data_IF_831433533086
#
_entry.id   IF_831433533086
#
_cell.length_a   1.000
_cell.length_b   1.000
_cell.length_c   1.000
_cell.angle_alpha   90.00
_cell.angle_beta   90.00
_cell.angle_gamma   90.00
#
_symmetry.space_group_name_H-M   'P 1'
#
loop_
_entity.id
_entity.type
_entity.pdbx_description
1 polymer ?
#
# COMPACT_ATOMS: atom_id res chain seq x y z
N UNK A 1 18.26 -2.47 11.70
CA UNK A 1 17.02 -3.16 10.39
C UNK A 1 16.41 -1.61 10.01
N UNK A 2 16.53 -2.32 8.49
CA UNK A 2 15.97 -0.76 7.83
C UNK A 2 14.14 -0.96 7.76
N UNK A 3 13.47 -0.01 7.51
CA UNK A 3 12.21 -0.48 6.93
C UNK A 3 12.26 0.78 6.15
N UNK A 4 11.53 0.05 4.80
CA UNK A 4 10.95 0.86 3.39
C UNK A 4 10.01 1.32 3.91
N UNK A 5 9.09 2.73 3.54
CA UNK A 5 7.98 3.02 3.42
C UNK A 5 8.50 3.32 1.70
N UNK A 6 6.54 3.02 1.73
CA UNK A 6 6.19 3.39 -0.19
C UNK A 6 4.84 3.77 0.01
N UNK A 7 4.59 4.99 -0.37
CA UNK A 7 3.34 5.22 -0.85
C UNK A 7 2.81 4.70 -2.66
N UNK A 8 1.51 4.32 -2.11
CA UNK A 8 0.95 3.87 -3.72
C UNK A 8 -0.31 5.37 -3.50
N UNK A 9 -0.53 5.45 -5.15
CA UNK A 9 -1.53 6.39 -4.95
C UNK A 9 -2.55 5.95 -6.02
N UNK A 10 -3.50 4.99 -6.27
CA UNK A 10 -4.44 4.89 -7.22
C UNK A 10 -6.22 4.99 -6.97
N UNK A 11 -6.42 5.46 -8.19
CA UNK A 11 -7.81 6.17 -8.28
C UNK A 11 -8.58 6.97 -6.97
N UNK A 12 -7.35 7.63 -7.10
CA UNK A 12 -7.36 8.88 -5.56
C UNK A 12 -7.55 8.35 -4.10
N UNK A 13 -6.93 7.53 -4.79
CA UNK A 13 -6.72 6.57 -3.02
C UNK A 13 -5.04 6.29 -2.80
N UNK A 14 -5.02 7.10 -1.19
CA UNK A 14 -3.40 6.77 -0.90
C UNK A 14 -3.13 5.63 0.17
N UNK A 15 -2.07 4.98 0.13
CA UNK A 15 -2.26 3.51 0.81
C UNK A 15 -0.53 3.64 0.65
N UNK A 16 -0.16 3.38 2.28
CA UNK A 16 1.26 3.79 2.57
C UNK A 16 1.45 2.29 3.23
N UNK A 17 2.80 1.65 2.55
CA UNK A 17 3.16 0.31 2.86
C UNK A 17 4.52 0.29 4.00
N UNK A 18 4.72 -0.72 4.42
CA UNK A 18 5.84 -1.15 4.85
C UNK A 18 6.52 -2.04 5.13
N UNK A 19 7.51 -2.53 4.71
CA UNK A 19 8.39 -3.78 4.52
C UNK A 19 9.86 -3.83 4.86
N UNK A 20 10.49 -4.93 5.15
CA UNK A 20 11.54 -4.89 5.43
C UNK A 20 12.54 -4.45 4.60
N UNK A 21 12.31 -4.76 2.61
CA UNK A 21 12.78 -4.22 1.45
C UNK A 21 11.62 -3.59 1.02
N UNK A 22 11.86 -3.22 -0.29
CA UNK A 22 11.22 -2.50 -0.88
C UNK A 22 9.99 -3.52 -1.83
N UNK A 23 10.64 -4.49 -1.96
CA UNK A 23 9.09 -5.07 -2.89
C UNK A 23 8.42 -5.40 -1.68
N UNK A 24 8.33 -6.09 -0.72
CA UNK A 24 7.31 -6.39 0.33
C UNK A 24 6.91 -4.66 1.01
N UNK A 25 7.57 -3.80 0.89
CA UNK A 25 6.89 -2.54 1.33
C UNK A 25 5.61 -1.86 0.12
N UNK A 26 6.44 -2.22 -1.02
CA UNK A 26 5.20 -1.93 -2.15
C UNK A 26 3.95 -2.85 -2.43
N UNK A 27 4.34 -4.45 -2.06
CA UNK A 27 3.26 -5.31 -2.37
C UNK A 27 2.54 -5.02 -0.50
N UNK A 28 2.91 -4.31 0.30
CA UNK A 28 2.02 -4.17 1.49
C UNK A 28 0.85 -2.62 0.79
N UNK A 29 1.49 -1.62 0.23
CA UNK A 29 1.27 -0.59 0.18
C UNK A 29 -0.20 -1.03 -1.11
N UNK A 30 0.07 -1.84 -1.91
CA UNK A 30 -0.96 -2.31 -2.88
C UNK A 30 -2.22 -3.00 -2.36
N UNK A 31 -1.86 -3.96 -1.51
CA UNK A 31 -2.45 -4.87 -0.42
C UNK A 31 -4.22 -3.81 0.20
N UNK A 32 -2.77 -2.60 0.70
CA UNK A 32 -3.77 -1.75 1.55
C UNK A 32 -4.87 -1.11 0.38
N UNK A 33 -4.41 -1.00 -0.22
CA UNK A 33 -5.12 0.40 -1.44
C UNK A 33 -6.29 -0.75 -2.14
N UNK A 34 -6.21 -2.15 -2.02
CA UNK A 34 -6.95 -2.66 -2.50
C UNK A 34 -7.93 -3.10 -1.48
N UNK A 35 -7.98 -2.86 -0.14
CA UNK A 35 -8.60 -3.10 0.76
C UNK A 35 -9.60 -1.95 0.67
N UNK A 36 -9.17 -0.65 0.30
CA UNK A 36 -9.68 0.38 0.80
C UNK A 36 -10.29 0.61 -0.58
N UNK A 37 -10.62 0.05 -1.53
CA UNK A 37 -10.97 0.29 -2.82
C UNK A 37 -12.13 -0.86 -2.73
N UNK A 38 -11.86 -2.03 -1.80
CA UNK A 38 -13.56 -2.78 -1.88
C UNK A 38 -14.36 -2.05 -0.75
N UNK A 39 -13.71 -1.47 0.07
CA UNK A 39 -14.71 -0.87 1.04
C UNK A 39 -15.95 0.38 0.10
N UNK A 40 -14.67 0.80 -0.48
CA UNK A 40 -15.86 1.65 -1.07
C UNK A 40 -16.86 1.34 -2.54
N UNK A 41 -16.40 0.52 -2.62
CA UNK A 41 -17.16 -0.02 -3.76
C UNK A 41 -18.44 -0.69 -3.52
N UNK A 42 -20.04 -0.38 -4.23
CA UNK A 42 -20.81 -0.06 -4.17
C UNK A 42 -21.39 -2.16 -3.97
#
# INVERSE_FOLDING_TARGET
>A
DKTFWVLVRVFGIEAQGIGKNKKTAEQDAARKALEILEEESP
#
